data_IF_231619635135
#
_entry.id   IF_231619635135
#
_cell.length_a   1.000
_cell.length_b   1.000
_cell.length_c   1.000
_cell.angle_alpha   90.00
_cell.angle_beta   90.00
_cell.angle_gamma   90.00
#
_symmetry.space_group_name_H-M   'P 1'
#
loop_
_entity.id
_entity.type
_entity.pdbx_description
1 polymer ?
#
# COMPACT_ATOMS: atom_id res chain seq x y z
N UNK A 1 -19.96 5.51 26.89
CA UNK A 1 -19.43 4.13 26.55
C UNK A 1 -19.23 4.60 25.01
N UNK A 2 -17.93 4.46 24.94
CA UNK A 2 -16.70 5.34 24.49
C UNK A 2 -16.68 4.42 22.88
N UNK A 3 -16.84 5.49 21.82
CA UNK A 3 -15.27 5.66 21.12
C UNK A 3 -15.06 4.71 20.14
N UNK A 4 -16.13 3.30 19.84
CA UNK A 4 -15.33 3.31 18.39
C UNK A 4 -15.20 4.28 17.29
N UNK A 5 -13.90 4.98 17.40
CA UNK A 5 -14.16 5.30 16.09
C UNK A 5 -14.19 4.35 14.86
N UNK A 6 -14.88 4.20 13.71
CA UNK A 6 -15.27 3.12 13.27
C UNK A 6 -13.84 2.36 12.70
N UNK A 7 -13.68 1.29 13.28
CA UNK A 7 -12.64 0.72 12.70
C UNK A 7 -12.79 0.28 11.87
N UNK A 8 -11.50 1.09 11.18
CA UNK A 8 -11.18 1.02 9.46
C UNK A 8 -10.52 -0.35 8.91
N UNK A 9 -11.71 -0.93 8.71
CA UNK A 9 -11.27 -2.47 8.59
C UNK A 9 -11.56 -2.82 7.19
N UNK A 10 -10.39 -3.49 6.58
CA UNK A 10 -10.44 -3.93 5.09
C UNK A 10 -10.53 -5.29 5.12
N UNK A 11 -11.14 -5.76 3.28
CA UNK A 11 -11.88 -6.81 3.34
C UNK A 11 -11.10 -8.13 3.94
N UNK A 12 -9.61 -7.44 3.66
CA UNK A 12 -8.59 -8.99 4.12
C UNK A 12 -8.72 -9.17 5.86
N UNK A 13 -8.98 -8.20 6.31
CA UNK A 13 -8.43 -8.25 7.97
C UNK A 13 -10.18 -9.29 8.49
N UNK A 14 -10.92 -8.84 7.41
CA UNK A 14 -12.61 -9.65 8.04
C UNK A 14 -12.51 -10.93 7.74
N UNK A 15 -12.08 -10.76 6.06
CA UNK A 15 -11.62 -12.57 5.69
C UNK A 15 -10.91 -13.14 6.87
N UNK A 16 -9.79 -13.04 7.46
CA UNK A 16 -8.78 -13.44 8.57
C UNK A 16 -9.51 -13.87 10.16
N UNK A 17 -10.25 -12.52 10.06
CA UNK A 17 -11.13 -12.90 11.37
C UNK A 17 -12.39 -14.15 11.65
N UNK A 18 -12.70 -13.84 10.24
CA UNK A 18 -13.75 -15.23 10.19
C UNK A 18 -13.43 -16.38 9.37
N UNK A 19 -12.21 -16.31 8.94
CA UNK A 19 -11.34 -17.90 9.02
C UNK A 19 -10.08 -18.20 10.55
N UNK A 20 -10.21 -16.98 10.84
CA UNK A 20 -9.58 -17.63 12.18
C UNK A 20 -10.49 -18.28 13.67
N UNK A 21 -12.09 -18.05 13.20
CA UNK A 21 -12.94 -18.44 14.32
C UNK A 21 -13.31 -19.50 13.31
N UNK A 22 -13.06 -19.99 12.48
CA UNK A 22 -13.26 -21.58 11.59
C UNK A 22 -14.59 -21.60 10.89
N UNK A 23 -15.45 -19.85 10.94
CA UNK A 23 -16.47 -19.79 10.46
C UNK A 23 -16.69 -20.13 8.68
N UNK A 24 -15.07 -19.34 8.28
CA UNK A 24 -15.02 -19.78 6.64
C UNK A 24 -13.85 -20.47 6.23
N UNK A 25 -13.91 -21.07 5.12
CA UNK A 25 -12.39 -21.93 5.02
C UNK A 25 -11.73 -20.97 4.41
N UNK A 26 -10.06 -20.68 4.22
CA UNK A 26 -9.61 -19.86 3.97
C UNK A 26 -8.90 -20.38 2.58
N UNK A 27 -10.08 -20.16 1.92
CA UNK A 27 -9.68 -20.57 0.18
C UNK A 27 -10.38 -19.26 -1.15
N UNK A 28 -9.80 -19.33 -1.73
CA UNK A 28 -9.54 -17.91 -2.72
C UNK A 28 -11.24 -17.82 -3.80
N UNK A 29 -11.93 -19.03 -3.63
CA UNK A 29 -13.63 -18.79 -3.79
C UNK A 29 -14.00 -18.36 -2.69
N UNK A 30 -13.68 -18.49 -1.47
CA UNK A 30 -14.58 -17.81 -0.37
C UNK A 30 -14.18 -16.76 -0.17
N UNK A 31 -13.15 -15.66 -0.52
CA UNK A 31 -12.65 -14.55 -0.27
C UNK A 31 -13.73 -14.03 -1.40
N UNK A 32 -13.76 -14.49 -2.93
CA UNK A 32 -14.73 -13.44 -3.79
C UNK A 32 -15.92 -13.35 -3.83
N UNK A 33 -16.52 -14.29 -2.72
CA UNK A 33 -17.86 -14.63 -2.12
C UNK A 33 -18.06 -13.95 -1.18
N UNK A 34 -17.38 -13.70 0.05
CA UNK A 34 -17.56 -12.74 1.05
C UNK A 34 -17.59 -11.05 0.93
N UNK A 35 -16.36 -10.99 -0.82
CA UNK A 35 -16.47 -9.60 -0.79
C UNK A 35 -17.57 -9.33 -1.75
N UNK A 36 -18.21 -9.88 -2.54
CA UNK A 36 -19.64 -9.95 -3.20
C UNK A 36 -20.74 -9.27 -2.07
N UNK A 37 -20.73 -10.86 -0.66
CA UNK A 37 -21.66 -10.24 0.28
C UNK A 37 -22.08 -8.76 0.53
N UNK A 38 -20.23 -8.38 1.03
CA UNK A 38 -20.22 -7.29 1.85
C UNK A 38 -20.31 -6.17 1.00
N UNK A 39 -19.84 -5.97 -0.33
CA UNK A 39 -20.47 -5.00 -1.04
C UNK A 39 -21.88 -5.08 -1.33
N UNK A 40 -23.00 -6.01 -0.76
CA UNK A 40 -23.90 -5.90 -1.06
C UNK A 40 -24.62 -5.34 0.03
N UNK A 41 -24.06 -5.80 1.27
CA UNK A 41 -24.67 -5.32 2.55
C UNK A 41 -24.60 -3.70 2.87
N UNK A 42 -23.25 -3.48 2.52
CA UNK A 42 -22.48 -2.12 1.95
C UNK A 42 -23.66 -1.10 1.47
N UNK A 43 -24.28 -1.76 0.31
CA UNK A 43 -24.91 -0.89 -0.67
C UNK A 43 -26.51 -0.41 -0.07
N UNK A 44 -26.70 -1.70 1.34
CA UNK A 44 -28.33 -2.07 1.84
C UNK A 44 -27.75 -1.37 3.35
N UNK A 45 -26.73 -0.71 3.24
CA UNK A 45 -25.91 0.29 4.90
C UNK A 45 -26.25 -1.02 5.99
N UNK A 46 -25.89 -2.15 5.96
CA UNK A 46 -26.18 -3.35 6.91
C UNK A 46 -24.58 -3.77 7.68
N UNK A 47 -23.84 -3.15 6.90
CA UNK A 47 -22.48 -3.04 6.75
C UNK A 47 -21.56 -1.75 7.09
N UNK A 48 -20.57 -1.68 7.44
CA UNK A 48 -19.67 -0.55 7.44
C UNK A 48 -19.16 -0.45 6.82
N UNK A 49 -18.52 1.04 6.11
CA UNK A 49 -17.96 1.33 5.15
C UNK A 49 -16.25 0.58 5.09
N UNK A 50 -15.43 -0.06 4.32
CA UNK A 50 -14.05 -0.79 4.71
C UNK A 50 -13.29 -0.41 4.03
N UNK A 51 -11.92 0.33 4.68
CA UNK A 51 -11.19 0.66 4.07
C UNK A 51 -10.51 -0.63 2.91
N UNK A 52 -10.64 0.00 1.30
CA UNK A 52 -9.36 -0.69 0.39
C UNK A 52 -8.60 0.40 0.16
N UNK A 53 -7.16 -0.28 0.98
CA UNK A 53 -6.35 0.22 0.85
C UNK A 53 -5.04 0.03 -0.76
N UNK A 54 -5.53 -0.63 -1.52
CA UNK A 54 -4.66 -1.16 -2.86
C UNK A 54 -5.48 -0.24 -3.73
N UNK A 55 -6.87 0.52 -3.56
CA UNK A 55 -7.46 1.57 -4.41
C UNK A 55 -6.45 2.73 -4.20
N UNK A 56 -5.13 2.79 -4.64
CA UNK A 56 -4.82 3.80 -5.18
C UNK A 56 -4.76 4.03 -6.64
N UNK A 57 -6.05 4.80 -6.80
CA UNK A 57 -6.04 4.98 -8.00
C UNK A 57 -5.35 6.62 -8.49
N UNK A 58 -4.65 5.11 -9.08
CA UNK A 58 -3.67 6.27 -10.26
C UNK A 58 -4.08 6.77 -11.36
N UNK A 59 -4.08 7.89 -11.15
CA UNK A 59 -4.25 8.70 -12.56
C UNK A 59 -3.14 9.14 -13.29
N UNK A 60 -2.99 8.74 -14.06
CA UNK A 60 -1.97 8.88 -14.89
C UNK A 60 -2.20 10.38 -15.16
N UNK A 61 -0.76 11.02 -14.88
CA UNK A 61 -0.49 12.30 -14.96
C UNK A 61 -0.68 12.91 -16.42
N UNK A 62 -1.61 13.93 -16.78
CA UNK A 62 -1.71 14.42 -18.02
C UNK A 62 -0.92 15.65 -18.34
N UNK A 63 -0.37 15.81 -19.43
CA UNK A 63 0.64 16.91 -19.71
C UNK A 63 -0.03 18.14 -20.88
N UNK A 64 -0.01 19.20 -20.93
CA UNK A 64 -0.67 19.90 -22.00
C UNK A 64 0.06 19.86 -23.31
N UNK A 65 1.57 19.44 -22.78
CA UNK A 65 2.84 19.50 -24.63
C UNK A 65 3.63 18.13 -23.72
N UNK A 66 4.88 17.63 -24.91
CA UNK A 66 5.71 17.03 -24.60
C UNK A 66 7.09 17.98 -23.92
N UNK A 67 6.70 19.23 -23.91
CA UNK A 67 8.13 20.06 -23.42
C UNK A 67 7.67 19.99 -21.54
N UNK A 68 6.64 19.91 -21.23
CA UNK A 68 6.00 19.83 -19.74
C UNK A 68 6.49 18.41 -19.72
N UNK A 69 6.23 17.42 -20.41
CA UNK A 69 6.69 15.79 -20.09
C UNK A 69 8.25 16.05 -19.50
N UNK A 70 9.16 16.28 -20.82
CA UNK A 70 10.41 16.25 -20.89
C UNK A 70 11.20 16.83 -19.44
N UNK A 71 10.14 18.20 -18.62
CA UNK A 71 10.98 18.79 -17.94
C UNK A 71 10.74 18.09 -16.74
N UNK A 72 9.70 17.19 -16.04
CA UNK A 72 8.80 16.65 -15.00
C UNK A 72 9.52 15.65 -14.94
N UNK A 73 9.40 15.07 -16.04
CA UNK A 73 9.86 13.34 -16.34
C UNK A 73 11.61 13.12 -15.61
N UNK A 74 12.57 13.90 -15.55
CA UNK A 74 13.89 13.47 -14.74
C UNK A 74 13.66 13.65 -13.12
N UNK A 75 12.41 14.01 -12.66
CA UNK A 75 12.03 13.92 -11.46
C UNK A 75 11.33 12.59 -10.59
N UNK A 76 10.88 11.83 -11.70
CA UNK A 76 10.21 10.35 -11.44
C UNK A 76 11.33 9.28 -11.32
N UNK A 77 12.34 9.94 -11.96
CA UNK A 77 13.15 8.58 -11.84
C UNK A 77 14.79 8.80 -10.97
N UNK A 78 14.36 10.51 -10.39
CA UNK A 78 15.90 10.47 -9.51
C UNK A 78 15.47 9.92 -8.27
N UNK A 79 15.82 8.77 -7.78
CA UNK A 79 15.88 8.51 -6.49
C UNK A 79 16.87 9.06 -5.72
N UNK A 80 16.77 10.10 -4.74
CA UNK A 80 17.72 10.38 -3.95
C UNK A 80 17.46 9.76 -2.94
N UNK A 81 18.60 8.49 -2.30
CA UNK A 81 18.61 7.90 -1.14
C UNK A 81 19.60 8.83 -0.04
N UNK A 82 19.53 9.71 -0.72
CA UNK A 82 20.36 10.70 0.60
C UNK A 82 19.54 11.82 1.01
N UNK A 83 17.95 11.90 0.74
CA UNK A 83 17.12 12.74 1.06
C UNK A 83 16.73 12.47 2.23
N UNK A 84 17.09 13.63 3.36
CA UNK A 84 16.56 13.40 4.63
C UNK A 84 17.60 13.03 5.34
N UNK A 85 19.08 12.56 4.93
CA UNK A 85 19.83 11.94 6.27
C UNK A 85 20.92 13.33 6.33
N UNK A 86 20.71 13.22 7.91
CA UNK A 86 21.97 14.36 8.49
C UNK A 86 22.73 14.43 7.91
N UNK A 87 23.31 13.48 7.56
CA UNK A 87 24.88 13.00 7.77
C UNK A 87 25.18 11.75 6.73
N UNK A 88 26.10 12.03 5.67
CA UNK A 88 26.39 10.88 4.77
C UNK A 88 27.59 10.07 5.37
N UNK A 89 27.28 8.72 4.93
CA UNK A 89 28.71 8.13 5.61
C UNK A 89 29.04 7.30 4.40
N UNK A 90 30.88 7.43 4.76
CA UNK A 90 31.88 7.29 3.41
C UNK A 90 32.35 6.12 3.94
N UNK A 91 32.41 4.89 3.51
CA UNK A 91 33.13 4.10 3.52
C UNK A 91 34.04 3.98 2.55
N UNK A 92 35.52 4.27 3.35
CA UNK A 92 36.93 3.54 1.99
C UNK A 92 37.60 2.63 2.84
N UNK A 93 38.38 1.84 1.96
CA UNK A 93 38.77 0.75 1.96
C UNK A 93 40.24 1.05 1.81
N UNK A 94 41.41 1.26 2.64
CA UNK A 94 42.99 1.10 1.92
C UNK A 94 42.96 -0.21 1.73
N UNK A 95 44.09 -0.35 0.88
CA UNK A 95 44.71 -2.06 0.59
C UNK A 95 45.83 -1.75 1.28
N UNK A 96 46.12 -2.47 2.16
CA UNK A 96 47.25 -2.63 2.90
C UNK A 96 48.41 -3.73 1.89
N UNK A 97 49.27 -3.52 1.58
CA UNK A 97 50.21 -4.77 1.03
C UNK A 97 50.45 -5.24 2.28
N UNK A 98 50.99 -6.39 2.09
CA UNK A 98 51.46 -8.02 3.24
C UNK A 98 53.08 -7.45 3.52
N UNK A 99 53.21 -7.83 4.85
CA UNK A 99 54.51 -8.12 5.01
C UNK A 99 55.36 -8.98 4.01
N UNK A 100 56.32 -8.18 4.64
CA UNK A 100 57.71 -8.76 3.24
C UNK A 100 58.40 -10.06 3.24
#
# INVERSE_FOLDING_TARGET
MDGYAPLKVTLRQVLYRLVSEGVLPHTPPMYRRLSAQLAQARREGRFPDLIDTVREVHVPPAWPDADAFVAEMPGWFRLDRSAGQKRALYVARRRGEGPP
#
